data_IF_374110617103
#
_entry.id   IF_374110617103
#
_cell.length_a   1.000
_cell.length_b   1.000
_cell.length_c   1.000
_cell.angle_alpha   90.00
_cell.angle_beta   90.00
_cell.angle_gamma   90.00
#
_symmetry.space_group_name_H-M   'P 1'
#
loop_
_entity.id
_entity.type
_entity.pdbx_description
1 polymer ?
#
# COMPACT_ATOMS: atom_id res chain seq x y z
N UNK A 1 -3.57 46.44 37.99
CA UNK A 1 -4.73 46.14 38.70
C UNK A 1 -5.20 44.76 38.15
N UNK A 2 -4.67 43.46 38.69
CA UNK A 2 -4.71 42.96 39.85
C UNK A 2 -5.97 42.65 40.53
N UNK A 3 -6.54 41.91 40.22
CA UNK A 3 -8.20 41.59 41.16
C UNK A 3 -8.24 40.22 41.53
N UNK A 4 -7.17 40.00 42.75
CA UNK A 4 -7.42 38.87 43.15
C UNK A 4 -8.76 38.80 44.20
N UNK A 5 -9.45 37.46 43.76
CA UNK A 5 -10.66 37.01 44.81
C UNK A 5 -10.35 35.81 45.12
N UNK A 6 -9.72 35.43 46.02
CA UNK A 6 -9.82 34.01 47.04
C UNK A 6 -10.79 33.94 47.27
N UNK A 7 -11.58 32.79 47.10
CA UNK A 7 -12.58 32.49 48.67
C UNK A 7 -12.52 30.57 48.53
N UNK A 8 -11.59 30.66 49.54
CA UNK A 8 -11.51 28.82 49.93
C UNK A 8 -13.19 28.73 50.84
N UNK A 9 -12.83 27.17 50.67
CA UNK A 9 -14.02 26.85 51.85
C UNK A 9 -13.04 25.27 52.05
N UNK A 10 -13.31 25.29 53.39
CA UNK A 10 -12.55 24.09 54.35
C UNK A 10 -13.28 23.15 54.19
N UNK A 11 -13.17 22.09 54.27
CA UNK A 11 -13.03 20.40 54.90
C UNK A 11 -14.73 20.10 55.60
N UNK A 12 -15.17 18.67 55.68
CA UNK A 12 -14.18 17.55 56.49
C UNK A 12 -14.47 16.52 55.88
N UNK A 13 -14.18 15.03 55.73
CA UNK A 13 -14.08 13.99 56.11
C UNK A 13 -15.84 13.22 55.64
N UNK A 14 -15.39 12.08 55.21
CA UNK A 14 -16.30 10.50 55.29
C UNK A 14 -16.65 9.68 53.97
N UNK A 15 -16.72 8.80 53.68
CA UNK A 15 -16.67 7.46 54.51
C UNK A 15 -16.46 6.73 53.70
N UNK A 16 -15.34 5.48 54.42
CA UNK A 16 -15.30 4.19 53.62
C UNK A 16 -16.05 3.27 53.46
N UNK A 17 -15.73 2.70 52.38
CA UNK A 17 -16.78 1.57 52.04
C UNK A 17 -15.60 0.35 50.66
N UNK A 18 -15.25 -0.15 51.81
CA UNK A 18 -15.12 -1.94 51.40
C UNK A 18 -16.11 -2.28 50.51
N UNK A 19 -15.65 -2.87 49.47
CA UNK A 19 -16.55 -3.32 48.68
C UNK A 19 -15.82 -4.70 48.81
N UNK A 20 -16.34 -5.82 49.32
CA UNK A 20 -15.64 -7.38 49.61
C UNK A 20 -15.92 -8.13 48.22
N UNK A 21 -14.85 -8.37 47.90
CA UNK A 21 -14.52 -9.80 47.36
C UNK A 21 -15.79 -10.71 46.75
N UNK A 22 -16.50 -10.79 46.01
CA UNK A 22 -17.21 -12.27 45.69
C UNK A 22 -17.04 -12.52 44.39
N UNK A 23 -15.34 -13.56 44.29
CA UNK A 23 -15.50 -14.40 43.06
C UNK A 23 -16.05 -15.05 42.64
N UNK A 24 -16.58 -15.25 41.17
CA UNK A 24 -17.12 -15.83 40.41
C UNK A 24 -16.04 -16.30 39.32
N UNK A 25 -15.80 -17.83 39.25
CA UNK A 25 -14.99 -18.30 38.64
C UNK A 25 -15.58 -18.55 37.12
N UNK A 26 -14.70 -18.42 36.03
CA UNK A 26 -14.96 -19.49 34.54
C UNK A 26 -15.33 -18.40 33.64
N UNK A 27 -14.47 -17.90 33.12
CA UNK A 27 -14.10 -17.56 31.49
C UNK A 27 -13.02 -18.08 30.66
N UNK A 28 -12.96 -19.63 30.45
CA UNK A 28 -11.79 -19.93 29.73
C UNK A 28 -10.67 -19.24 29.21
N UNK A 29 -9.85 -18.46 28.80
CA UNK A 29 -8.89 -18.45 28.25
C UNK A 29 -8.03 -19.62 27.29
N UNK A 30 -7.83 -19.37 25.87
CA UNK A 30 -7.24 -20.31 25.25
C UNK A 30 -5.71 -19.91 25.22
N UNK A 31 -5.06 -21.25 26.24
CA UNK A 31 -3.88 -21.01 26.20
C UNK A 31 -2.97 -21.06 24.50
N UNK A 32 -2.10 -20.08 25.28
CA UNK A 32 -0.62 -19.84 24.53
C UNK A 32 -0.04 -21.43 24.23
N UNK A 33 0.20 -21.51 22.43
CA UNK A 33 0.72 -23.03 22.18
C UNK A 33 2.59 -22.15 22.44
N UNK A 34 3.76 -22.55 22.92
CA UNK A 34 4.53 -22.48 22.95
C UNK A 34 5.25 -22.94 21.46
N UNK A 35 6.26 -22.51 20.87
CA UNK A 35 7.17 -22.63 20.12
C UNK A 35 8.07 -23.58 20.11
N UNK A 36 8.01 -24.60 18.88
CA UNK A 36 8.82 -25.76 18.88
C UNK A 36 8.71 -25.49 17.00
N UNK A 37 9.32 -24.95 16.12
CA UNK A 37 11.00 -25.82 15.45
C UNK A 37 10.63 -26.93 15.36
N UNK A 38 10.70 -27.69 14.42
CA UNK A 38 10.91 -28.92 13.57
C UNK A 38 10.90 -28.35 12.21
N UNK A 39 12.16 -28.42 11.84
CA UNK A 39 12.54 -28.46 10.11
C UNK A 39 12.12 -29.17 9.20
N UNK A 40 11.83 -28.86 8.09
CA UNK A 40 11.48 -30.03 7.16
C UNK A 40 12.82 -30.01 6.34
N UNK A 41 13.66 -31.36 6.40
CA UNK A 41 14.62 -31.50 5.53
C UNK A 41 14.11 -31.75 4.05
N UNK A 42 14.97 -31.78 3.47
CA UNK A 42 14.51 -32.83 1.84
C UNK A 42 16.36 -32.62 1.07
N UNK A 43 16.70 -34.01 1.97
CA UNK A 43 18.08 -34.56 1.50
C UNK A 43 17.88 -35.94 0.87
N UNK A 44 18.10 -36.30 -0.37
CA UNK A 44 18.32 -37.53 -1.15
C UNK A 44 17.41 -37.85 -2.96
N UNK A 45 18.00 -38.01 -3.49
CA UNK A 45 18.16 -38.45 -4.73
C UNK A 45 16.94 -39.90 -4.34
N UNK A 46 16.92 -39.93 -5.83
CA UNK A 46 17.43 -41.12 -7.12
C UNK A 46 17.50 -40.23 -8.52
N UNK A 47 18.99 -40.64 -8.23
CA UNK A 47 19.51 -41.62 -10.48
C UNK A 47 18.46 -41.18 -11.53
N UNK A 48 19.09 -40.28 -12.24
CA UNK A 48 19.19 -40.89 -14.11
C UNK A 48 19.10 -42.51 -14.02
N UNK A 49 18.38 -42.43 -15.41
CA UNK A 49 19.07 -42.00 -16.86
C UNK A 49 17.97 -41.74 -17.94
N UNK A 50 18.37 -40.78 -18.80
CA UNK A 50 18.44 -40.75 -20.91
C UNK A 50 17.02 -40.46 -21.26
N UNK A 51 17.11 -38.84 -21.59
CA UNK A 51 16.35 -38.60 -22.92
C UNK A 51 17.40 -37.68 -23.76
N UNK A 52 18.26 -37.98 -24.46
CA UNK A 52 18.70 -37.14 -25.73
C UNK A 52 17.62 -36.48 -26.49
N UNK A 53 17.87 -35.10 -27.09
CA UNK A 53 17.75 -34.51 -27.93
C UNK A 53 18.59 -32.92 -27.79
N UNK A 54 19.76 -32.76 -28.63
CA UNK A 54 19.60 -31.37 -29.61
C UNK A 54 20.23 -30.44 -28.57
N UNK A 55 21.68 -30.11 -28.10
CA UNK A 55 22.83 -29.14 -28.07
C UNK A 55 22.39 -28.62 -29.76
N UNK A 56 22.12 -27.42 -29.91
CA UNK A 56 22.06 -26.49 -31.18
C UNK A 56 22.70 -25.62 -30.58
N UNK A 57 23.74 -25.02 -30.26
CA UNK A 57 24.59 -24.04 -30.38
C UNK A 57 25.46 -23.99 -31.86
N UNK A 58 25.18 -23.07 -32.52
CA UNK A 58 25.66 -22.48 -34.37
C UNK A 58 24.60 -21.80 -34.91
N UNK A 59 24.29 -20.23 -34.82
CA UNK A 59 25.52 -19.51 -35.30
C UNK A 59 24.88 -18.38 -36.20
N UNK A 60 25.13 -16.96 -35.47
CA UNK A 60 25.14 -15.98 -36.34
C UNK A 60 23.19 -15.57 -36.39
N UNK A 61 22.69 -14.88 -35.70
CA UNK A 61 21.53 -14.17 -35.65
C UNK A 61 21.27 -12.81 -34.46
N UNK A 62 21.83 -12.21 -35.22
CA UNK A 62 20.99 -10.36 -34.46
C UNK A 62 19.47 -10.99 -33.51
N UNK A 63 19.45 -11.61 -32.74
CA UNK A 63 18.10 -11.49 -32.18
C UNK A 63 18.25 -9.92 -32.06
N UNK A 64 17.05 -9.22 -32.78
CA UNK A 64 16.82 -8.24 -32.53
C UNK A 64 15.75 -8.31 -31.62
N UNK A 65 16.41 -7.59 -30.51
CA UNK A 65 15.24 -7.20 -29.64
C UNK A 65 14.05 -6.51 -30.39
N UNK A 66 12.92 -7.15 -30.73
CA UNK A 66 12.28 -6.33 -31.50
C UNK A 66 11.83 -5.44 -30.26
N UNK A 67 12.59 -4.02 -30.17
CA UNK A 67 11.74 -2.88 -30.04
C UNK A 67 10.76 -2.55 -30.56
N UNK A 68 9.78 -3.77 -30.01
CA UNK A 68 8.52 -2.65 -31.14
C UNK A 68 8.68 -1.85 -30.69
N UNK A 69 8.69 -0.62 -31.51
CA UNK A 69 8.74 0.74 -31.17
C UNK A 69 7.13 1.11 -30.39
N UNK A 70 7.06 0.68 -28.80
CA UNK A 70 5.83 0.43 -28.16
C UNK A 70 5.23 1.90 -28.30
N UNK A 71 3.81 1.58 -29.43
CA UNK A 71 2.77 2.22 -29.27
C UNK A 71 2.49 3.76 -28.26
N UNK A 72 3.07 3.48 -27.10
CA UNK A 72 2.69 4.22 -26.04
C UNK A 72 1.86 3.70 -25.14
N UNK A 73 1.70 2.36 -25.17
CA UNK A 73 0.88 1.70 -24.68
C UNK A 73 1.16 -0.10 -23.71
N UNK A 74 3.09 0.26 -24.13
CA UNK A 74 3.63 -0.99 -23.68
C UNK A 74 3.19 -0.79 -22.07
N UNK A 75 2.81 -1.73 -20.68
CA UNK A 75 2.96 -1.77 -19.44
C UNK A 75 4.02 -0.98 -18.92
N UNK A 76 5.15 -0.63 -19.79
CA UNK A 76 6.23 0.49 -19.29
C UNK A 76 5.82 1.80 -19.64
N UNK A 77 5.12 2.04 -20.32
CA UNK A 77 4.73 3.27 -21.21
C UNK A 77 3.79 3.62 -19.78
N UNK A 78 2.90 3.16 -19.59
CA UNK A 78 1.23 3.21 -18.91
C UNK A 78 2.30 3.65 -17.69
N UNK A 79 3.11 2.90 -17.12
CA UNK A 79 3.60 2.73 -15.63
C UNK A 79 4.51 4.07 -15.44
N UNK A 80 5.34 4.83 -16.97
CA UNK A 80 6.43 5.62 -16.72
C UNK A 80 4.98 6.97 -16.70
N UNK A 81 3.80 6.62 -17.57
CA UNK A 81 3.19 7.92 -17.71
C UNK A 81 2.47 7.93 -15.96
N UNK A 82 2.13 7.43 -15.45
CA UNK A 82 1.50 6.81 -13.89
C UNK A 82 2.40 7.68 -13.16
N UNK A 83 3.65 7.38 -13.48
CA UNK A 83 5.07 7.68 -12.70
C UNK A 83 4.91 9.12 -12.63
N UNK A 84 4.92 9.94 -13.81
CA UNK A 84 4.69 11.27 -14.04
C UNK A 84 3.97 11.97 -12.94
N UNK A 85 2.89 11.41 -12.31
CA UNK A 85 1.93 11.58 -12.04
C UNK A 85 2.25 11.20 -10.41
N UNK A 86 3.16 10.86 -9.81
CA UNK A 86 3.91 10.94 -8.52
C UNK A 86 3.78 11.33 -7.67
N UNK A 87 3.73 12.89 -8.08
CA UNK A 87 3.35 14.08 -6.99
C UNK A 87 2.00 14.49 -6.53
N UNK A 88 1.33 14.36 -7.31
CA UNK A 88 -0.33 14.48 -7.59
C UNK A 88 -0.64 13.38 -6.89
N UNK A 89 -0.45 11.91 -6.92
CA UNK A 89 -0.79 10.88 -6.58
C UNK A 89 -0.57 10.86 -4.90
N UNK A 90 1.04 11.63 -5.01
CA UNK A 90 1.69 11.31 -3.38
C UNK A 90 0.43 12.61 -2.32
N UNK A 91 0.26 13.26 -2.90
CA UNK A 91 -0.80 14.58 -2.62
C UNK A 91 -2.14 14.15 -2.02
N UNK A 92 -2.88 13.16 -2.63
CA UNK A 92 -3.96 12.50 -2.36
C UNK A 92 -3.84 11.36 -0.81
N UNK A 93 -2.51 11.18 -0.92
CA UNK A 93 -2.43 10.23 0.21
C UNK A 93 -2.26 11.04 1.70
N UNK A 94 -0.73 12.23 1.13
CA UNK A 94 -0.50 12.97 2.37
C UNK A 94 -2.10 14.23 2.87
N UNK A 95 -2.61 14.20 2.55
CA UNK A 95 -3.84 14.89 2.77
C UNK A 95 -4.79 13.97 3.48
N UNK A 96 -4.48 12.53 3.30
CA UNK A 96 -5.01 11.55 4.65
C UNK A 96 -4.61 11.33 5.86
N UNK A 97 -2.67 11.54 5.09
CA UNK A 97 -1.78 10.93 6.08
C UNK A 97 -2.28 12.28 7.36
N UNK A 98 -2.06 13.16 7.28
CA UNK A 98 -2.41 14.41 7.62
C UNK A 98 -3.43 14.16 9.11
N UNK A 99 -4.58 13.52 8.71
CA UNK A 99 -5.63 13.74 9.89
C UNK A 99 -4.93 12.11 10.38
N UNK A 100 -4.81 10.98 9.96
CA UNK A 100 -4.98 9.82 10.30
C UNK A 100 -3.51 9.31 9.46
N UNK A 101 -1.83 9.51 10.62
CA UNK A 101 -0.87 9.40 10.33
C UNK A 101 -0.01 7.94 10.64
N UNK A 102 -1.20 6.88 10.74
CA UNK A 102 -0.77 5.47 10.62
C UNK A 102 -1.32 4.92 8.97
N UNK A 103 -2.06 5.26 8.18
CA UNK A 103 -2.55 5.31 7.51
C UNK A 103 -1.11 4.43 6.40
N UNK A 104 -0.93 2.97 5.88
CA UNK A 104 0.05 2.87 5.00
C UNK A 104 -0.81 1.59 4.21
N UNK A 105 -0.42 1.11 3.34
CA UNK A 105 -1.05 0.32 2.16
C UNK A 105 -0.56 0.36 0.55
N UNK A 106 -1.40 -0.45 -0.30
CA UNK A 106 -1.33 -0.65 -1.53
C UNK A 106 -2.92 0.02 -1.95
N UNK A 107 -3.03 0.48 -2.76
CA UNK A 107 -4.32 0.73 -3.65
C UNK A 107 -4.24 0.03 -5.29
N UNK A 108 -4.64 -0.83 -5.39
CA UNK A 108 -4.66 -1.18 -7.04
C UNK A 108 -6.09 -0.43 -7.84
N UNK A 109 -5.63 0.07 -8.50
CA UNK A 109 -6.55 1.26 -9.51
C UNK A 109 -6.25 0.37 -10.80
N UNK A 110 -8.03 -0.16 -11.44
CA UNK A 110 -8.12 -0.66 -12.49
C UNK A 110 -8.41 0.64 -13.50
N UNK A 111 -8.14 0.22 -14.86
CA UNK A 111 -8.79 1.48 -15.76
C UNK A 111 -8.38 1.01 -17.18
N UNK A 112 -9.31 1.60 -18.00
CA UNK A 112 -9.67 1.11 -19.44
C UNK A 112 -9.04 2.50 -20.63
N UNK A 113 -8.19 1.57 -21.42
CA UNK A 113 -7.45 2.72 -22.17
C UNK A 113 -8.58 2.73 -23.60
N UNK A 114 -9.17 3.69 -24.20
CA UNK A 114 -10.45 3.84 -25.56
C UNK A 114 -9.11 3.91 -26.55
N UNK A 115 -9.22 3.19 -27.79
CA UNK A 115 -9.08 3.57 -28.65
C UNK A 115 -8.18 4.90 -28.53
N UNK A 116 -8.66 5.88 -28.54
CA UNK A 116 -8.18 7.61 -29.02
C UNK A 116 -7.40 7.79 -27.35
N UNK A 117 -7.04 7.14 -26.67
CA UNK A 117 -6.00 7.40 -25.63
C UNK A 117 -6.63 8.32 -24.19
N UNK A 118 -7.86 8.26 -24.09
CA UNK A 118 -8.58 8.50 -22.77
C UNK A 118 -9.08 7.35 -21.91
N UNK A 119 -8.82 7.63 -20.61
CA UNK A 119 -9.18 6.28 -19.62
C UNK A 119 -10.39 6.61 -19.59
N UNK A 120 -10.76 5.28 -19.71
CA UNK A 120 -12.46 5.63 -19.51
C UNK A 120 -12.32 3.81 -17.97
N UNK A 121 -13.20 4.10 -17.51
CA UNK A 121 -13.78 2.56 -16.60
C UNK A 121 -12.68 2.67 -15.35
N UNK A 122 -12.46 3.84 -15.17
CA UNK A 122 -11.41 4.02 -13.74
C UNK A 122 -11.82 3.58 -12.36
N UNK A 123 -11.67 2.87 -11.90
CA UNK A 123 -11.91 2.41 -10.11
C UNK A 123 -10.61 1.92 -9.15
N UNK A 124 -11.10 1.29 -8.14
CA UNK A 124 -10.36 1.38 -7.47
C UNK A 124 -10.65 -0.36 -7.37
N UNK A 125 -10.38 -1.40 -7.18
CA UNK A 125 -10.28 -2.92 -7.06
C UNK A 125 -10.29 -2.89 -5.16
N UNK A 126 -11.33 -3.53 -4.79
CA UNK A 126 -11.63 -3.18 -3.44
C UNK A 126 -10.73 -4.77 -3.20
N UNK A 127 -10.18 -6.21 -3.76
CA UNK A 127 -9.81 -7.12 -3.32
C UNK A 127 -8.49 -6.93 -3.15
N UNK A 128 -7.85 -5.46 -3.78
CA UNK A 128 -6.59 -5.84 -3.81
C UNK A 128 -5.94 -4.51 -3.37
N UNK A 129 -7.18 -3.80 -2.57
CA UNK A 129 -6.87 -2.13 -1.71
C UNK A 129 -6.67 -2.51 0.01
N UNK A 130 -5.82 -2.49 0.67
CA UNK A 130 -5.59 -2.29 2.03
C UNK A 130 -5.80 -0.86 2.84
N UNK A 131 -5.61 -0.15 1.81
CA UNK A 131 -5.81 1.53 2.53
C UNK A 131 -7.23 1.79 3.36
N UNK A 132 -7.02 2.15 4.33
CA UNK A 132 -8.36 1.83 5.38
C UNK A 132 -9.09 3.19 5.12
N UNK A 133 -8.96 3.80 3.68
CA UNK A 133 -9.64 5.06 3.68
C UNK A 133 -9.98 5.58 2.35
N UNK A 134 -11.53 5.28 1.63
CA UNK A 134 -11.72 5.33 0.54
C UNK A 134 -11.74 6.94 -0.52
N UNK A 135 -10.93 8.36 0.42
CA UNK A 135 -10.75 9.33 0.12
C UNK A 135 -9.73 9.50 -0.98
N UNK A 136 -8.53 8.48 -0.56
CA UNK A 136 -7.68 8.04 -1.22
C UNK A 136 -8.08 7.40 -2.56
N UNK A 137 -8.46 6.16 -2.36
CA UNK A 137 -8.78 5.50 -3.87
C UNK A 137 -9.69 6.80 -4.95
N UNK A 138 -10.71 7.60 -4.31
CA UNK A 138 -11.22 8.59 -5.02
C UNK A 138 -10.43 9.88 -5.93
N UNK A 139 -9.27 10.36 -4.70
CA UNK A 139 -8.49 11.37 -5.44
C UNK A 139 -7.78 10.96 -6.30
N UNK A 140 -7.14 9.57 -5.92
CA UNK A 140 -6.66 8.83 -7.30
C UNK A 140 -7.06 8.54 -8.14
N UNK A 141 -8.71 8.32 -8.40
CA UNK A 141 -9.61 8.00 -9.16
C UNK A 141 -9.28 9.09 -10.64
N UNK A 142 -9.85 10.45 -10.00
CA UNK A 142 -9.73 11.69 -9.95
C UNK A 142 -8.30 12.34 -10.86
N UNK A 143 -6.74 12.05 -10.29
CA UNK A 143 -5.97 12.55 -10.96
C UNK A 143 -5.69 11.38 -12.35
N UNK A 144 -5.63 10.04 -11.73
CA UNK A 144 -5.93 9.17 -13.22
C UNK A 144 -6.18 9.48 -14.36
N UNK A 145 -7.70 10.19 -14.33
CA UNK A 145 -8.28 10.87 -15.54
C UNK A 145 -7.89 11.64 -16.03
N UNK A 146 -7.11 12.38 -15.03
CA UNK A 146 -6.45 13.64 -15.80
C UNK A 146 -5.59 13.26 -17.27
N UNK A 147 -4.81 11.23 -17.05
CA UNK A 147 -4.02 11.11 -18.02
C UNK A 147 -4.54 11.16 -19.31
N UNK A 148 -3.94 11.51 -20.17
CA UNK A 148 -3.79 10.84 -21.42
C UNK A 148 -2.74 10.19 -22.31
N UNK A 149 -3.24 9.11 -23.03
CA UNK A 149 -2.37 7.88 -23.64
C UNK A 149 -2.47 8.35 -24.84
N UNK A 150 -1.05 7.97 -25.89
CA UNK A 150 -1.36 7.90 -27.08
C UNK A 150 -2.22 6.84 -27.68
N UNK A 151 -2.83 7.35 -28.88
CA UNK A 151 -3.89 6.39 -29.71
C UNK A 151 -3.29 5.10 -29.61
N UNK A 152 -3.71 4.07 -30.03
CA UNK A 152 -3.70 2.48 -30.18
C UNK A 152 -3.18 2.24 -31.72
N UNK A 153 -2.25 1.85 -31.86
CA UNK A 153 -1.96 1.85 -33.28
C UNK A 153 -3.02 0.88 -33.93
N UNK A 154 -3.23 -0.28 -33.17
CA UNK A 154 -4.46 -1.17 -33.87
C UNK A 154 -5.96 -1.19 -33.35
N UNK A 155 -6.13 0.20 -33.10
CA UNK A 155 -7.60 0.99 -32.40
C UNK A 155 -8.22 -0.07 -31.64
N UNK A 156 -7.72 -1.10 -30.59
CA UNK A 156 -7.83 -1.59 -29.40
C UNK A 156 -7.99 -0.98 -28.26
N UNK A 157 -9.05 -1.28 -27.65
CA UNK A 157 -8.86 -1.09 -26.00
C UNK A 157 -7.93 -1.47 -25.53
N UNK A 158 -6.96 -0.48 -23.93
CA UNK A 158 -6.32 -2.22 -23.20
C UNK A 158 -6.86 -1.19 -21.86
N UNK A 159 -7.37 -2.89 -21.66
CA UNK A 159 -7.31 -2.87 -20.16
C UNK A 159 -5.91 -3.21 -19.31
N UNK A 160 -6.18 -2.19 -18.53
CA UNK A 160 -4.95 -2.15 -17.07
C UNK A 160 -4.85 -2.25 -15.69
N UNK A 161 -4.25 -2.60 -14.78
CA UNK A 161 -4.33 -2.47 -13.83
C UNK A 161 -3.21 -2.01 -12.66
N UNK A 162 -2.74 -0.96 -12.28
CA UNK A 162 -1.61 -0.14 -11.45
C UNK A 162 -1.45 -0.37 -9.84
N UNK A 163 -1.19 -0.80 -8.99
CA UNK A 163 -0.57 -1.26 -8.05
C UNK A 163 0.02 0.08 -7.08
N UNK A 164 -0.95 0.81 -6.73
CA UNK A 164 -0.16 2.42 -5.58
C UNK A 164 0.61 1.37 -4.58
N UNK A 165 1.45 1.54 -4.41
CA UNK A 165 2.23 1.27 -2.68
C UNK A 165 2.31 2.56 -2.08
N UNK A 166 1.30 2.85 -0.77
CA UNK A 166 1.75 3.99 0.18
C UNK A 166 2.68 3.52 0.78
N UNK A 167 3.52 4.08 1.09
CA UNK A 167 4.54 3.92 2.66
C UNK A 167 4.34 5.21 3.32
N UNK A 168 4.37 4.63 4.60
CA UNK A 168 5.05 6.22 5.32
C UNK A 168 6.10 6.44 5.36
N UNK A 169 6.25 7.69 4.93
CA UNK A 169 7.31 8.23 4.79
C UNK A 169 8.12 8.36 6.05
N UNK A 170 9.22 7.40 6.55
CA UNK A 170 9.65 6.97 8.20
C UNK A 170 10.87 7.94 7.89
N UNK A 171 11.36 8.22 7.14
CA UNK A 171 13.01 9.14 6.99
C UNK A 171 12.30 10.42 7.05
N UNK A 172 11.29 10.91 6.27
CA UNK A 172 10.66 12.32 6.59
C UNK A 172 10.67 12.60 8.32
N UNK A 173 9.76 11.26 9.15
CA UNK A 173 9.40 11.86 10.04
C UNK A 173 10.46 11.72 11.15
N UNK A 174 11.26 10.77 10.72
CA UNK A 174 12.57 10.93 11.65
C UNK A 174 13.20 12.57 11.59
N UNK A 175 13.38 12.61 10.19
CA UNK A 175 13.94 13.78 10.31
C UNK A 175 13.59 15.16 10.81
N UNK A 176 12.31 14.96 10.39
CA UNK A 176 11.14 16.22 11.26
C UNK A 176 10.89 16.18 12.76
N UNK A 177 11.26 15.01 13.04
CA UNK A 177 11.31 14.72 14.58
C UNK A 177 12.82 14.87 15.05
N UNK A 178 13.97 14.67 14.61
CA UNK A 178 15.22 15.32 14.82
C UNK A 178 15.71 16.73 14.50
N UNK A 179 14.52 17.31 13.31
CA UNK A 179 14.72 18.84 13.46
C UNK A 179 13.61 19.32 14.41
N UNK A 180 13.48 18.80 15.62
CA UNK A 180 12.52 19.21 16.50
C UNK A 180 11.12 19.91 16.34
N UNK A 181 10.70 19.61 15.18
CA UNK A 181 9.52 20.21 14.17
C UNK A 181 8.25 19.29 14.92
N UNK A 182 8.32 17.70 15.44
CA UNK A 182 7.09 17.11 16.12
C UNK A 182 7.49 16.71 17.40
N UNK A 183 6.99 17.38 18.43
CA UNK A 183 7.05 16.90 19.68
C UNK A 183 6.47 15.36 19.95
N UNK A 184 6.38 14.40 20.91
CA UNK A 184 6.08 13.01 20.81
C UNK A 184 4.83 12.95 21.81
#
# INVERSE_FOLDING_TARGET
MRSLVRLAVLAPAALVAVFAACGGSTVKAPDPQPAASSAPTPSAEPTSPGSTTTRVEEDAGLGQKLETKSDGRSAEDIAAKVRAKKPETRACYDKVASKNPKIEGDVDVKFVIDPQGNLTDVAVDPAHTNVGDEAVGKCLVDVMKTLKFPPSAKGLETRAHYPFNFKRNLDQFRAARDAGIIQQ
#
